data_IF_854200874261
#
_entry.id   IF_854200874261
#
_cell.length_a   1.000
_cell.length_b   1.000
_cell.length_c   1.000
_cell.angle_alpha   90.00
_cell.angle_beta   90.00
_cell.angle_gamma   90.00
#
_symmetry.space_group_name_H-M   'P 1'
#
loop_
_entity.id
_entity.type
_entity.pdbx_description
1 polymer ?
#
# COMPACT_ATOMS: atom_id res chain seq x y z
N UNK A 1 -19.35 18.15 -12.33
CA UNK A 1 -20.11 17.61 -11.25
C UNK A 1 -18.76 16.92 -10.81
N UNK A 2 -17.87 17.70 -9.64
CA UNK A 2 -16.53 17.22 -9.08
C UNK A 2 -16.80 15.91 -8.13
N UNK A 3 -16.20 15.03 -8.32
CA UNK A 3 -15.96 13.75 -7.70
C UNK A 3 -15.94 13.69 -6.01
N UNK A 4 -16.84 13.33 -5.19
CA UNK A 4 -16.85 13.33 -3.86
C UNK A 4 -15.61 12.55 -3.19
N UNK A 5 -15.47 11.06 -3.38
CA UNK A 5 -14.82 10.48 -2.67
C UNK A 5 -13.52 10.17 -3.23
N UNK A 6 -12.99 11.08 -3.96
CA UNK A 6 -11.02 11.51 -4.15
C UNK A 6 -11.12 12.36 -5.22
N UNK A 7 -9.91 12.69 -5.07
CA UNK A 7 -9.15 13.93 -5.21
C UNK A 7 -8.79 14.47 -6.41
N UNK A 8 -8.63 16.12 -6.72
CA UNK A 8 -8.25 16.73 -7.83
C UNK A 8 -7.02 16.89 -7.29
N UNK A 9 -5.94 16.48 -7.18
CA UNK A 9 -4.55 17.13 -7.19
C UNK A 9 -4.29 18.09 -8.25
N UNK A 10 -3.26 18.81 -7.72
CA UNK A 10 -2.90 19.91 -8.68
C UNK A 10 -1.71 19.04 -9.69
N UNK A 11 -1.54 19.66 -10.18
CA UNK A 11 -0.65 18.76 -11.57
C UNK A 11 0.65 18.95 -10.96
N UNK A 12 1.24 19.52 -9.41
CA UNK A 12 2.25 19.24 -9.08
C UNK A 12 2.75 18.23 -8.40
N UNK A 13 1.39 17.34 -8.21
CA UNK A 13 1.52 15.90 -7.23
C UNK A 13 2.11 15.07 -8.13
N UNK A 14 2.92 14.27 -7.74
CA UNK A 14 3.66 13.23 -8.77
C UNK A 14 3.34 11.44 -8.35
N UNK A 15 2.86 11.06 -9.26
CA UNK A 15 2.59 9.62 -8.98
C UNK A 15 3.76 8.45 -8.29
N UNK A 16 3.92 8.22 -7.45
CA UNK A 16 5.11 7.30 -7.02
C UNK A 16 5.16 6.13 -7.88
N UNK A 17 6.43 5.91 -8.08
CA UNK A 17 6.96 4.66 -9.07
C UNK A 17 7.11 3.76 -7.45
N UNK A 18 6.67 2.05 -8.24
CA UNK A 18 7.33 1.31 -7.41
C UNK A 18 9.02 1.37 -7.54
N UNK A 19 9.82 1.09 -6.66
CA UNK A 19 11.12 1.10 -5.99
C UNK A 19 11.82 -0.09 -5.87
N UNK A 20 13.17 -0.39 -6.65
CA UNK A 20 13.75 -1.41 -6.40
C UNK A 20 14.68 -0.70 -5.76
N UNK A 21 15.56 -1.35 -4.98
CA UNK A 21 16.67 -1.12 -3.64
C UNK A 21 17.69 -2.22 -3.97
N UNK A 22 18.85 -2.18 -3.10
CA UNK A 22 19.22 -2.97 -3.05
C UNK A 22 19.31 -4.50 -2.83
N UNK A 23 17.97 -4.58 -2.06
CA UNK A 23 17.42 -5.81 -0.99
C UNK A 23 15.97 -5.78 -1.23
N UNK A 24 15.62 -5.08 -1.77
CA UNK A 24 13.62 -4.74 -1.45
C UNK A 24 13.50 -4.48 -2.79
N UNK A 25 12.21 -4.75 -3.83
CA UNK A 25 11.82 -4.56 -4.21
C UNK A 25 10.21 -4.51 -4.03
N UNK A 26 9.30 -3.42 -4.41
CA UNK A 26 8.21 -3.09 -4.41
C UNK A 26 7.09 -4.22 -5.78
N UNK A 27 6.15 -4.82 -5.14
CA UNK A 27 5.61 -5.57 -6.19
C UNK A 27 4.11 -4.74 -6.17
N UNK A 28 3.64 -4.64 -5.19
CA UNK A 28 2.48 -3.66 -4.78
C UNK A 28 2.04 -2.72 -3.79
N UNK A 29 1.21 -2.09 -3.89
CA UNK A 29 0.81 -1.12 -2.53
C UNK A 29 -0.51 -0.74 -3.06
N UNK A 30 -1.32 -0.32 -1.90
CA UNK A 30 -2.32 -0.08 -2.23
C UNK A 30 -3.10 0.48 -0.68
N UNK A 31 -4.60 1.11 -0.66
CA UNK A 31 -5.46 1.06 0.26
C UNK A 31 -6.51 0.52 0.03
N UNK A 32 -6.96 -0.76 1.08
CA UNK A 32 -7.70 -1.37 0.87
C UNK A 32 -8.78 -0.64 1.23
N UNK A 33 -9.85 -0.62 0.57
CA UNK A 33 -11.11 0.53 1.10
C UNK A 33 -12.42 -0.93 1.68
N UNK A 34 -12.94 -1.23 2.49
CA UNK A 34 -14.24 -2.03 2.85
C UNK A 34 -15.38 -0.70 3.37
N UNK A 35 -16.12 -1.28 2.58
CA UNK A 35 -17.65 -0.20 2.37
C UNK A 35 -19.07 -0.83 2.85
N UNK A 36 -18.59 -1.82 3.78
CA UNK A 36 -19.51 -1.93 4.46
C UNK A 36 -20.26 -1.29 5.55
N UNK A 37 -21.95 -0.86 5.37
CA UNK A 37 -22.00 -0.11 6.82
C UNK A 37 -22.11 1.03 6.33
N UNK A 38 -21.75 2.15 5.44
CA UNK A 38 -21.80 3.37 5.12
C UNK A 38 -20.53 4.24 5.39
N UNK A 39 -19.48 3.12 6.36
CA UNK A 39 -18.29 4.06 6.94
C UNK A 39 -17.07 2.84 6.10
N UNK A 40 -16.23 3.68 5.44
CA UNK A 40 -14.91 3.89 4.40
C UNK A 40 -13.85 3.29 5.59
N UNK A 41 -13.57 1.41 6.11
CA UNK A 41 -12.63 1.47 6.63
C UNK A 41 -11.52 1.11 5.56
N UNK A 42 -10.21 1.78 5.87
CA UNK A 42 -8.88 2.13 4.97
C UNK A 42 -7.89 0.75 5.60
N UNK A 43 -7.16 0.61 4.86
CA UNK A 43 -5.98 -0.55 5.68
C UNK A 43 -4.89 0.11 4.31
N UNK A 44 -4.02 0.44 4.47
CA UNK A 44 -2.23 0.35 3.61
C UNK A 44 -2.22 -1.51 3.70
N UNK A 45 -2.42 -1.58 2.58
CA UNK A 45 -1.35 -3.01 1.67
C UNK A 45 -0.34 -2.57 1.42
N UNK A 46 1.11 -3.08 1.61
CA UNK A 46 2.20 -3.51 0.76
C UNK A 46 2.46 -4.57 0.75
N UNK A 47 3.25 -5.01 -0.33
CA UNK A 47 3.71 -6.29 -1.25
C UNK A 47 4.90 -6.27 -1.52
N UNK A 48 6.08 -6.46 -0.64
CA UNK A 48 7.70 -6.22 -1.26
C UNK A 48 8.33 -7.67 -1.19
N UNK A 49 9.29 -7.55 -2.31
CA UNK A 49 10.62 -8.84 -2.38
C UNK A 49 11.65 -8.38 -1.62
N UNK A 50 11.92 -9.77 -0.91
CA UNK A 50 13.88 -9.48 -0.97
C UNK A 50 14.42 -9.96 -1.84
N UNK A 51 14.88 -9.81 -3.44
CA UNK A 51 15.53 -10.18 -3.92
C UNK A 51 16.70 -10.11 -3.65
N UNK A 52 17.64 -9.71 -2.98
CA UNK A 52 18.91 -9.84 -2.31
C UNK A 52 19.09 -10.23 -0.73
N UNK A 53 19.41 -11.44 -0.54
CA UNK A 53 20.21 -11.51 1.06
C UNK A 53 20.56 -10.74 1.88
N UNK A 54 20.28 -10.37 3.36
CA UNK A 54 20.49 -9.80 3.92
C UNK A 54 21.74 -10.37 4.90
N UNK A 55 22.12 -11.46 4.64
CA UNK A 55 23.52 -12.19 5.22
C UNK A 55 22.80 -12.72 7.16
N UNK A 56 21.55 -12.93 6.93
CA UNK A 56 21.00 -13.16 8.43
C UNK A 56 20.28 -14.10 8.15
N UNK A 57 20.21 -15.32 8.95
CA UNK A 57 19.26 -16.66 8.60
C UNK A 57 17.84 -15.83 8.88
N UNK A 58 17.38 -15.29 9.77
CA UNK A 58 15.84 -15.14 9.98
C UNK A 58 16.01 -13.35 9.98
N UNK A 59 15.57 -12.15 9.50
CA UNK A 59 15.70 -10.96 9.86
C UNK A 59 14.39 -10.53 10.22
N UNK A 60 14.20 -9.93 11.11
CA UNK A 60 12.75 -8.77 11.77
C UNK A 60 12.35 -8.07 10.38
N UNK A 61 11.51 -7.91 9.93
CA UNK A 61 10.82 -6.91 9.16
C UNK A 61 9.93 -6.23 9.66
N UNK A 62 9.71 -4.64 10.03
CA UNK A 62 8.73 -4.16 10.36
C UNK A 62 8.38 -3.18 9.39
N UNK A 63 7.40 -2.39 9.39
CA UNK A 63 7.23 -1.60 8.60
C UNK A 63 6.83 0.41 9.19
N UNK A 64 7.05 1.21 8.91
CA UNK A 64 6.88 2.74 9.48
C UNK A 64 5.79 2.61 8.46
N UNK A 65 4.57 3.35 8.97
CA UNK A 65 3.87 4.03 7.80
C UNK A 65 3.04 5.17 8.50
N UNK A 66 2.99 6.40 7.66
CA UNK A 66 2.93 7.51 8.17
C UNK A 66 1.06 7.51 8.42
N UNK A 67 0.88 7.58 9.38
CA UNK A 67 -0.62 7.41 9.91
C UNK A 67 -1.57 8.62 9.03
N UNK A 68 -2.42 8.49 8.46
CA UNK A 68 -3.32 10.12 8.11
C UNK A 68 -4.58 11.00 8.95
N UNK A 69 -4.03 10.40 10.25
CA UNK A 69 -4.86 10.96 11.30
C UNK A 69 -4.00 12.17 12.48
N UNK A 70 -2.84 11.60 12.40
CA UNK A 70 -1.24 11.73 12.98
C UNK A 70 -0.63 11.83 12.42
N UNK A 71 0.25 12.62 11.84
CA UNK A 71 1.42 12.72 11.04
C UNK A 71 2.59 12.51 12.09
N UNK A 72 2.86 13.02 13.44
CA UNK A 72 3.45 12.65 14.43
C UNK A 72 3.62 11.42 14.88
N UNK A 73 2.78 10.21 14.78
CA UNK A 73 2.65 9.18 15.37
C UNK A 73 2.39 7.82 14.21
N UNK A 74 3.43 7.60 13.82
CA UNK A 74 3.22 6.54 12.77
C UNK A 74 3.18 5.51 13.39
N UNK A 75 2.28 4.73 12.27
CA UNK A 75 2.27 3.24 12.93
C UNK A 75 3.28 2.00 12.42
N UNK A 76 3.76 1.62 13.16
CA UNK A 76 4.58 0.61 13.51
C UNK A 76 4.09 -1.19 13.24
N UNK A 77 4.40 -1.74 12.08
CA UNK A 77 3.36 -2.93 11.17
C UNK A 77 4.47 -3.94 11.09
N UNK A 78 4.41 -5.27 11.93
CA UNK A 78 4.93 -6.31 11.97
C UNK A 78 4.69 -6.85 10.29
N UNK A 79 5.79 -6.81 9.39
CA UNK A 79 5.83 -7.58 8.08
C UNK A 79 5.59 -8.93 7.96
N UNK A 80 4.57 -9.24 7.53
CA UNK A 80 4.45 -11.18 7.36
C UNK A 80 4.86 -11.43 6.63
N UNK A 81 5.89 -12.53 6.62
CA UNK A 81 6.84 -13.39 5.16
C UNK A 81 5.92 -14.52 4.94
N UNK A 82 5.02 -14.01 3.86
CA UNK A 82 4.36 -15.34 2.93
C UNK A 82 5.28 -16.47 2.66
N UNK A 83 4.55 -17.87 2.81
CA UNK A 83 4.90 -19.05 2.70
C UNK A 83 3.75 -19.34 1.04
N UNK A 84 4.33 -19.91 0.04
CA UNK A 84 3.84 -20.12 -1.51
C UNK A 84 2.88 -21.31 -0.85
N UNK A 85 1.58 -21.08 -1.19
CA UNK A 85 0.60 -22.19 -1.17
C UNK A 85 1.15 -23.75 -2.10
N UNK A 86 2.24 -23.72 -2.58
CA UNK A 86 2.07 -25.19 -3.15
C UNK A 86 3.79 -25.16 -2.29
N UNK A 87 4.08 -26.23 -1.74
CA UNK A 87 5.35 -26.38 -1.63
C UNK A 87 6.44 -27.13 -2.67
N UNK A 88 5.61 -27.32 -3.90
CA UNK A 88 6.95 -28.06 -4.88
C UNK A 88 6.98 -26.72 -5.54
N UNK A 89 6.52 -25.52 -5.09
CA UNK A 89 6.96 -24.28 -6.24
C UNK A 89 6.82 -22.83 -5.70
N UNK A 90 7.81 -23.28 -4.64
CA UNK A 90 8.19 -21.66 -3.66
C UNK A 90 8.67 -20.58 -4.23
N UNK A 91 7.97 -19.35 -3.61
CA UNK A 91 8.98 -17.84 -4.34
C UNK A 91 10.30 -17.62 -4.56
N UNK A 92 10.56 -17.44 -6.08
CA UNK A 92 11.72 -17.86 -5.80
C UNK A 92 12.39 -16.42 -4.90
N UNK A 93 12.09 -15.45 -4.38
CA UNK A 93 12.37 -14.70 -3.07
C UNK A 93 11.40 -14.23 -2.00
N UNK A 94 11.51 -14.39 -0.70
CA UNK A 94 11.18 -14.04 0.17
C UNK A 94 10.38 -13.04 0.09
N UNK A 95 8.89 -13.02 0.29
CA UNK A 95 7.78 -12.25 0.00
C UNK A 95 7.53 -11.41 1.36
N UNK A 96 7.10 -10.41 1.55
CA UNK A 96 6.89 -9.61 2.93
C UNK A 96 5.43 -8.87 2.54
N UNK A 97 4.23 -8.96 3.16
CA UNK A 97 3.13 -8.51 3.13
C UNK A 97 2.81 -7.52 4.81
N UNK A 98 2.71 -6.27 4.22
CA UNK A 98 2.66 -5.55 5.18
C UNK A 98 0.86 -4.71 5.08
N UNK A 99 -0.02 -5.15 6.61
CA UNK A 99 -1.18 -4.73 6.20
C UNK A 99 -1.68 -4.23 7.76
N UNK A 100 -1.71 -2.83 7.36
CA UNK A 100 -1.89 -2.02 8.88
C UNK A 100 -3.11 -2.26 9.29
N UNK A 101 -3.62 -1.46 10.80
CA UNK A 101 -4.54 -1.39 11.20
C UNK A 101 -5.94 -0.95 10.39
N UNK A 102 -7.11 -0.89 11.10
CA UNK A 102 -8.14 -0.32 10.42
C UNK A 102 -7.45 1.79 10.64
N UNK A 103 -7.69 2.39 9.72
CA UNK A 103 -6.93 3.32 9.80
C UNK A 103 -8.54 4.52 10.58
N UNK A 104 -9.70 4.18 10.11
CA UNK A 104 -10.97 4.94 10.29
C UNK A 104 -11.17 6.04 9.45
N UNK A 105 -10.08 6.54 8.33
CA UNK A 105 -10.53 7.56 7.28
C UNK A 105 -9.12 7.81 5.91
N UNK A 106 -9.19 8.22 5.50
CA UNK A 106 -8.03 8.52 4.62
C UNK A 106 -8.36 9.66 3.60
N UNK A 107 -7.82 10.53 3.95
CA UNK A 107 -7.27 11.56 3.10
C UNK A 107 -6.58 11.79 1.87
N UNK A 108 -6.72 13.24 0.52
CA UNK A 108 -6.06 12.98 -0.37
C UNK A 108 -4.78 13.07 -0.15
N UNK A 109 -3.23 12.60 -0.49
CA UNK A 109 -2.27 12.58 -0.34
C UNK A 109 -1.50 11.90 -0.43
N UNK A 110 0.40 11.97 -0.39
CA UNK A 110 0.93 10.99 -0.63
C UNK A 110 1.81 10.71 1.17
N UNK A 111 1.23 9.72 1.14
CA UNK A 111 1.89 8.98 2.30
C UNK A 111 2.96 8.09 2.38
N UNK A 112 3.89 8.62 3.47
CA UNK A 112 4.75 7.97 3.60
C UNK A 112 5.35 6.16 3.70
N UNK A 113 5.75 5.29 3.80
CA UNK A 113 6.15 4.04 4.39
C UNK A 113 7.23 3.82 3.82
N UNK A 114 8.13 3.35 5.29
CA UNK A 114 9.55 2.84 5.24
C UNK A 114 9.21 0.98 5.96
N UNK A 115 10.01 0.09 5.15
CA UNK A 115 10.29 -0.99 5.16
C UNK A 115 12.44 -0.77 6.04
N UNK A 116 11.69 -1.58 7.54
CA UNK A 116 13.01 -1.54 8.03
C UNK A 116 13.08 -3.21 8.13
N UNK A 117 14.66 -3.96 8.01
CA UNK A 117 15.13 -4.74 8.35
C UNK A 117 15.76 -5.01 9.39
N UNK A 118 15.92 -5.63 10.66
CA UNK A 118 16.39 -5.89 11.54
C UNK A 118 17.06 -7.33 11.80
N UNK A 119 18.12 -7.49 12.71
CA UNK A 119 19.17 -9.14 12.58
C UNK A 119 18.23 -9.50 13.29
N UNK A 120 17.46 -8.96 14.11
CA UNK A 120 16.40 -10.01 15.02
C UNK A 120 15.15 -9.22 15.42
N UNK A 121 14.37 -9.70 16.57
CA UNK A 121 13.02 -9.28 17.08
C UNK A 121 13.78 -8.25 18.51
N UNK A 122 14.83 -7.73 18.42
CA UNK A 122 14.85 -6.56 19.69
C UNK A 122 15.49 -5.59 18.65
N UNK A 123 15.03 -5.40 17.59
CA UNK A 123 15.42 -4.29 16.75
C UNK A 123 16.89 -3.36 17.07
N UNK A 124 17.72 -4.39 17.73
CA UNK A 124 19.10 -3.71 18.03
C UNK A 124 20.06 -3.02 17.08
N UNK A 125 20.00 -3.93 15.65
CA UNK A 125 20.57 -3.54 14.53
C UNK A 125 20.17 -3.36 13.51
N UNK A 126 19.91 -2.58 12.51
CA UNK A 126 19.14 -2.21 10.98
C UNK A 126 20.54 -3.08 10.38
N UNK A 127 19.69 -4.15 9.33
CA UNK A 127 20.71 -4.41 8.26
C UNK A 127 20.41 -3.59 6.31
N UNK A 128 19.23 -3.13 6.88
CA UNK A 128 18.77 -2.91 5.54
C UNK A 128 17.33 -1.62 5.67
N UNK A 129 17.11 -0.62 4.83
CA UNK A 129 16.02 -0.18 4.90
C UNK A 129 15.19 -0.23 3.50
N UNK A 130 13.79 0.54 3.16
CA UNK A 130 13.51 0.76 2.19
C UNK A 130 12.36 1.54 2.24
N UNK A 131 12.64 2.68 1.21
CA UNK A 131 11.15 3.50 1.65
C UNK A 131 10.94 4.53 0.22
N UNK A 132 9.27 4.00 0.23
CA UNK A 132 8.24 4.64 -0.94
C UNK A 132 7.11 5.16 -0.03
N UNK A 133 6.43 5.62 -1.35
CA UNK A 133 5.21 6.61 -0.61
C UNK A 133 3.72 5.63 -1.66
N UNK A 134 2.94 5.93 -1.17
CA UNK A 134 1.24 5.95 -1.56
C UNK A 134 0.51 6.93 -1.97
N UNK A 135 0.18 7.05 -2.84
CA UNK A 135 -0.78 8.02 -3.43
C UNK A 135 -2.39 8.01 -2.90
N UNK A 136 -2.65 8.31 -1.94
CA UNK A 136 -4.13 8.31 -1.75
C UNK A 136 -4.80 8.62 -2.57
N UNK A 137 -5.92 8.61 -3.57
CA UNK A 137 -6.56 9.29 -4.53
C UNK A 137 -7.73 9.30 -3.65
N UNK A 138 -8.27 9.05 -2.78
CA UNK A 138 -9.33 9.13 -1.79
C UNK A 138 -9.57 9.98 -0.90
N UNK A 139 -10.70 10.22 -0.73
CA UNK A 139 -11.08 11.56 0.67
C UNK A 139 -12.27 11.04 1.31
N UNK A 140 -12.27 10.17 2.35
CA UNK A 140 -13.24 9.84 2.92
C UNK A 140 -13.93 10.17 3.80
N UNK A 141 -13.67 11.56 4.52
CA UNK A 141 -14.74 11.97 5.27
C UNK A 141 -16.21 12.26 5.58
N UNK A 142 -16.43 11.73 3.95
CA UNK A 142 -17.92 11.38 3.35
C UNK A 142 -17.61 10.60 2.21
N UNK A 143 -18.35 9.46 2.16
CA UNK A 143 -18.70 8.66 0.95
C UNK A 143 -19.60 7.64 0.59
N UNK A 144 -20.44 8.41 -0.38
CA UNK A 144 -22.06 7.44 -0.31
C UNK A 144 -21.76 5.83 -1.11
N UNK A 145 -21.41 5.13 -0.45
CA UNK A 145 -21.05 3.65 -0.96
C UNK A 145 -21.54 3.46 -2.24
N UNK A 146 -22.74 4.22 -2.25
CA UNK A 146 -23.82 3.88 -3.91
C UNK A 146 -23.27 4.82 -4.73
N UNK A 147 -22.74 6.66 -4.33
CA UNK A 147 -22.20 6.82 -5.31
C UNK A 147 -20.48 6.52 -5.76
N UNK A 148 -19.66 6.11 -5.02
CA UNK A 148 -18.53 5.29 -4.75
C UNK A 148 -18.80 4.38 -6.38
N UNK A 149 -19.85 3.44 -6.17
CA UNK A 149 -20.17 1.74 -6.59
C UNK A 149 -20.45 2.66 -8.23
N UNK A 150 -21.46 3.10 -8.24
CA UNK A 150 -22.03 3.63 -9.99
C UNK A 150 -21.03 4.58 -10.22
N UNK A 151 -20.28 5.34 -9.97
CA UNK A 151 -19.02 6.00 -10.69
C UNK A 151 -17.91 4.69 -10.75
N UNK A 152 -17.70 4.71 -10.12
CA UNK A 152 -16.22 3.44 -10.93
C UNK A 152 -16.88 2.26 -11.43
N UNK A 153 -18.13 2.33 -11.47
CA UNK A 153 -19.08 1.38 -12.85
C UNK A 153 -19.15 1.90 -14.11
N UNK A 154 -19.25 3.35 -13.80
CA UNK A 154 -19.07 4.16 -15.21
C UNK A 154 -17.56 4.71 -15.74
N UNK A 155 -16.65 4.57 -14.69
CA UNK A 155 -15.50 4.90 -15.08
C UNK A 155 -14.84 3.28 -16.11
N UNK A 156 -15.11 2.41 -15.35
CA UNK A 156 -14.85 0.34 -15.88
C UNK A 156 -15.38 0.97 -17.36
N UNK A 157 -16.50 1.00 -17.38
CA UNK A 157 -17.68 1.08 -18.87
C UNK A 157 -16.88 1.96 -19.99
N UNK A 158 -16.90 3.24 -19.30
CA UNK A 158 -15.76 3.85 -20.25
C UNK A 158 -14.31 3.67 -20.30
N UNK A 159 -13.45 2.91 -19.65
CA UNK A 159 -12.18 2.03 -19.97
C UNK A 159 -12.63 0.98 -20.90
N UNK A 160 -13.43 0.03 -20.96
CA UNK A 160 -13.52 -0.87 -21.72
C UNK A 160 -14.27 -0.32 -23.01
N UNK A 161 -14.76 1.01 -23.28
CA UNK A 161 -15.12 1.20 -24.55
C UNK A 161 -13.78 2.06 -25.44
N UNK A 162 -13.15 2.52 -24.30
CA UNK A 162 -11.53 3.22 -24.89
C UNK A 162 -10.59 2.32 -25.30
N UNK A 163 -10.84 1.02 -24.81
CA UNK A 163 -9.81 -0.36 -25.30
C UNK A 163 -10.46 -0.73 -26.28
N UNK A 164 -11.94 -0.92 -26.77
CA UNK A 164 -12.63 -1.45 -28.13
C UNK A 164 -12.08 -0.05 -28.52
N UNK A 165 -12.36 0.84 -28.96
CA UNK A 165 -11.81 2.17 -29.73
C UNK A 165 -10.51 2.33 -30.27
N UNK A 166 -9.73 1.63 -29.74
CA UNK A 166 -8.23 1.64 -29.74
C UNK A 166 -7.57 0.26 -30.10
N UNK A 167 -8.43 -0.79 -30.70
CA UNK A 167 -8.15 -1.99 -31.54
C UNK A 167 -8.90 -1.03 -33.03
#
# INVERSE_FOLDING_TARGET
MNFSCGCLFDDKVKEPHFKKTKHFEDLSASFAVNAKHEQLDAHYSWLVQMHKPLGTGEPYVEATLENPHDPNRSLLVPAIQLKSADADAPFPHPRYYVLSPNLGGLHCGLYKMKLTAYADKSKSKILTEHENQLLSRINTETCAKTEFMERMNEAARHADQAWETKQ
#
